data_IF_239918880444
#
_entry.id   IF_239918880444
#
_cell.length_a   1.000
_cell.length_b   1.000
_cell.length_c   1.000
_cell.angle_alpha   90.00
_cell.angle_beta   90.00
_cell.angle_gamma   90.00
#
_symmetry.space_group_name_H-M   'P 1'
#
loop_
_entity.id
_entity.type
_entity.pdbx_description
1 polymer ?
#
# COMPACT_ATOMS: atom_id res chain seq x y z
N UNK A 1 17.89 -0.99 4.46
CA UNK A 1 17.19 -0.44 3.70
C UNK A 1 15.79 0.22 4.63
N UNK A 2 15.12 0.00 5.75
CA UNK A 2 13.87 0.31 6.25
C UNK A 2 14.06 0.98 7.33
N UNK A 3 15.53 1.29 8.00
CA UNK A 3 15.80 1.67 9.22
C UNK A 3 16.35 3.10 9.16
N UNK A 4 16.35 3.06 7.52
CA UNK A 4 17.32 4.83 6.67
C UNK A 4 16.45 5.56 6.12
N UNK A 5 14.64 4.83 5.84
CA UNK A 5 14.10 4.95 4.81
C UNK A 5 14.48 4.91 3.29
N UNK A 6 15.22 4.44 3.28
CA UNK A 6 15.85 4.05 1.79
C UNK A 6 15.18 2.92 1.21
N UNK A 7 14.41 2.96 0.50
CA UNK A 7 13.45 1.81 0.04
C UNK A 7 13.19 2.32 -1.78
N UNK A 8 12.30 1.42 -1.97
CA UNK A 8 11.43 1.80 -3.07
C UNK A 8 10.11 1.27 -3.06
N UNK A 9 8.75 2.28 -3.78
CA UNK A 9 7.76 1.69 -4.23
C UNK A 9 7.34 0.57 -5.23
N UNK A 10 7.32 -0.63 -5.02
CA UNK A 10 7.41 -1.87 -6.13
C UNK A 10 5.72 -2.49 -5.65
N UNK A 11 5.12 -2.10 -4.51
CA UNK A 11 3.76 -2.95 -4.38
C UNK A 11 2.80 -2.00 -4.72
N UNK A 12 1.62 -2.64 -5.27
CA UNK A 12 0.44 -1.41 -5.93
C UNK A 12 -0.81 -2.25 -5.40
N UNK A 13 -1.74 -2.00 -5.45
CA UNK A 13 -3.30 -1.72 -5.50
C UNK A 13 -3.38 -1.05 -7.52
N UNK A 14 -3.89 -1.70 -8.23
CA UNK A 14 -4.19 -1.11 -9.84
C UNK A 14 -5.62 -1.52 -9.79
N UNK A 15 -6.71 -0.77 -10.04
CA UNK A 15 -7.75 -0.43 -10.13
C UNK A 15 -8.64 0.24 -10.83
N UNK A 16 -9.95 -0.66 -11.24
CA UNK A 16 -10.47 -0.24 -12.68
C UNK A 16 -10.97 1.25 -12.38
N UNK A 17 -10.97 2.19 -13.62
CA UNK A 17 -11.50 3.45 -12.93
C UNK A 17 -12.52 4.10 -12.86
N UNK A 18 -13.59 2.88 -13.26
CA UNK A 18 -15.00 2.82 -12.35
C UNK A 18 -15.26 2.51 -10.34
N UNK A 19 -13.89 2.21 -10.08
CA UNK A 19 -13.64 1.84 -9.08
C UNK A 19 -13.22 3.06 -7.92
N UNK A 20 -13.05 4.16 -8.70
CA UNK A 20 -12.07 5.13 -7.84
C UNK A 20 -12.81 5.85 -7.16
N UNK A 21 -14.14 6.21 -7.00
CA UNK A 21 -15.37 6.62 -6.45
C UNK A 21 -15.16 6.07 -4.96
N UNK A 22 -15.28 4.22 -4.93
CA UNK A 22 -14.96 3.77 -3.83
C UNK A 22 -13.99 3.63 -3.07
N UNK A 23 -12.85 4.36 -3.70
CA UNK A 23 -11.88 4.17 -2.46
C UNK A 23 -12.05 4.96 -1.38
N UNK A 24 -11.84 4.37 -0.45
CA UNK A 24 -12.13 5.58 1.04
C UNK A 24 -10.09 5.63 1.69
N UNK A 25 -9.39 4.29 1.51
CA UNK A 25 -8.19 5.05 1.70
C UNK A 25 -7.49 3.66 0.92
N UNK A 26 -5.69 4.47 1.25
CA UNK A 26 -4.68 3.50 0.34
C UNK A 26 -3.43 4.06 1.21
N UNK A 27 -2.88 3.03 1.62
CA UNK A 27 -1.80 2.74 2.95
C UNK A 27 -0.44 1.76 2.63
N UNK A 28 0.40 2.30 3.37
CA UNK A 28 2.07 1.51 3.12
C UNK A 28 2.47 1.73 4.78
N UNK A 29 1.97 0.06 5.32
CA UNK A 29 2.06 -0.53 6.71
C UNK A 29 3.80 -0.44 6.71
N UNK A 30 4.35 0.51 6.99
CA UNK A 30 6.22 0.83 7.02
C UNK A 30 6.58 0.07 8.39
N UNK A 31 5.73 0.04 9.36
CA UNK A 31 6.15 -0.60 10.48
C UNK A 31 6.11 -1.90 10.97
N UNK A 32 5.18 -2.27 10.19
CA UNK A 32 5.17 -3.90 10.01
C UNK A 32 6.23 -4.80 9.39
N UNK A 33 6.69 -5.91 10.24
CA UNK A 33 7.87 -6.61 10.47
C UNK A 33 7.57 -7.55 10.19
N UNK A 34 8.58 -8.96 9.15
CA UNK A 34 8.83 -9.59 9.20
C UNK A 34 9.12 -10.35 7.25
N UNK A 35 8.86 -9.10 6.68
CA UNK A 35 9.80 -9.25 5.29
C UNK A 35 11.02 -8.05 5.31
N UNK A 36 11.40 -7.94 3.89
CA UNK A 36 12.09 -6.89 3.21
C UNK A 36 10.87 -5.95 2.60
N UNK A 37 9.86 -6.45 2.28
CA UNK A 37 8.80 -5.56 2.14
C UNK A 37 7.72 -5.12 3.58
N UNK A 38 7.28 -4.40 3.16
CA UNK A 38 5.98 -3.68 3.87
C UNK A 38 4.57 -3.96 3.25
N UNK A 39 3.68 -4.26 3.90
CA UNK A 39 2.40 -4.53 3.62
C UNK A 39 1.59 -3.25 2.62
N UNK A 40 1.24 -3.23 1.96
CA UNK A 40 0.35 -2.08 1.12
C UNK A 40 -1.20 -2.62 1.34
N UNK A 41 -2.04 -1.68 2.20
CA UNK A 41 -3.94 -1.75 2.09
C UNK A 41 -4.36 -0.99 1.42
N UNK A 42 -5.45 -1.13 0.93
CA UNK A 42 -6.52 -0.58 0.71
C UNK A 42 -7.64 -0.82 0.97
N UNK A 43 -8.50 -0.12 1.60
CA UNK A 43 -9.82 0.02 2.28
C UNK A 43 -10.72 0.93 0.70
N UNK A 44 -11.91 -0.09 0.82
CA UNK A 44 -13.43 -0.02 -0.67
C UNK A 44 -14.44 -0.04 -0.22
N UNK A 45 -15.42 0.78 -0.67
CA UNK A 45 -16.46 1.07 -0.78
C UNK A 45 -17.29 -0.02 -1.61
N UNK A 46 -17.88 -1.53 -1.50
CA UNK A 46 -18.52 -2.36 -2.26
C UNK A 46 -19.95 -2.74 -2.65
#
# INVERSE_FOLDING_TARGET
ARANNVGWRIDYWCVSELLTPKIQCAGINADVLGSDHCPVTLEIDL
#
